data_IF_329824345171
#
_entry.id   IF_329824345171
#
_cell.length_a   1.000
_cell.length_b   1.000
_cell.length_c   1.000
_cell.angle_alpha   90.00
_cell.angle_beta   90.00
_cell.angle_gamma   90.00
#
_symmetry.space_group_name_H-M   'P 1'
#
loop_
_entity.id
_entity.type
_entity.pdbx_description
1 polymer ?
#
# COMPACT_ATOMS: atom_id res chain seq x y z
N UNK A 1 -46.03 -19.59 -26.94
CA UNK A 1 -45.15 -18.57 -28.17
C UNK A 1 -44.54 -17.72 -28.06
N UNK A 2 -43.33 -17.56 -29.09
CA UNK A 2 -42.24 -16.66 -28.28
C UNK A 2 -42.46 -15.17 -28.57
N UNK A 3 -41.99 -14.24 -28.35
CA UNK A 3 -41.07 -13.13 -28.74
C UNK A 3 -41.52 -11.57 -28.77
N UNK A 4 -40.81 -10.60 -28.41
CA UNK A 4 -40.37 -9.22 -28.58
C UNK A 4 -41.21 -8.42 -28.88
N UNK A 5 -41.11 -7.16 -28.49
CA UNK A 5 -40.55 -6.13 -29.21
C UNK A 5 -40.36 -5.04 -28.43
N UNK A 6 -39.50 -4.13 -28.41
CA UNK A 6 -39.46 -2.62 -27.96
C UNK A 6 -39.44 -1.59 -29.16
N UNK A 7 -39.83 -0.39 -28.32
CA UNK A 7 -39.50 0.25 -29.31
C UNK A 7 -38.85 1.93 -29.31
N UNK A 8 -38.27 2.15 -30.02
CA UNK A 8 -37.19 3.32 -30.81
C UNK A 8 -38.04 4.64 -30.73
N UNK A 9 -37.56 5.39 -30.41
CA UNK A 9 -37.54 7.02 -31.02
C UNK A 9 -37.83 7.72 -31.92
N UNK A 10 -39.22 8.58 -31.88
CA UNK A 10 -39.31 9.27 -33.54
C UNK A 10 -40.10 10.43 -32.75
N UNK A 11 -38.61 11.59 -33.06
CA UNK A 11 -39.63 13.26 -32.69
C UNK A 11 -39.71 13.63 -33.49
N UNK A 12 -40.49 15.30 -32.95
CA UNK A 12 -41.15 16.16 -33.23
C UNK A 12 -42.60 16.44 -32.85
N UNK A 13 -42.76 17.57 -32.79
CA UNK A 13 -42.09 19.02 -32.07
C UNK A 13 -43.35 19.69 -31.97
N UNK A 14 -43.41 20.92 -31.04
CA UNK A 14 -44.58 22.02 -30.58
C UNK A 14 -44.06 22.52 -29.75
N UNK A 15 -43.90 23.78 -29.97
CA UNK A 15 -43.65 25.06 -28.65
C UNK A 15 -44.81 25.22 -27.66
N UNK A 16 -44.24 25.64 -26.53
CA UNK A 16 -44.99 26.14 -25.43
C UNK A 16 -44.51 26.61 -24.33
N UNK A 17 -44.04 27.30 -23.82
CA UNK A 17 -43.44 27.81 -22.35
C UNK A 17 -44.32 28.35 -21.90
N UNK A 18 -44.07 27.93 -20.42
CA UNK A 18 -44.94 28.81 -19.13
C UNK A 18 -43.58 29.39 -18.30
N UNK A 19 -43.68 30.42 -18.23
CA UNK A 19 -43.03 31.35 -17.54
C UNK A 19 -44.06 31.25 -16.13
N UNK A 20 -43.23 31.87 -14.76
CA UNK A 20 -43.40 31.79 -13.45
C UNK A 20 -42.55 33.20 -13.43
N UNK A 21 -43.65 34.22 -13.05
CA UNK A 21 -42.60 35.44 -12.53
C UNK A 21 -42.95 35.03 -10.85
N UNK A 22 -41.68 35.44 -10.57
CA UNK A 22 -41.32 35.84 -9.42
C UNK A 22 -39.96 36.55 -8.77
N UNK A 23 -40.45 38.09 -8.50
CA UNK A 23 -39.55 39.27 -8.36
C UNK A 23 -38.88 39.01 -7.13
N UNK A 24 -37.88 38.79 -6.28
CA UNK A 24 -36.86 39.16 -5.70
C UNK A 24 -36.38 40.67 -5.81
N UNK A 25 -36.33 41.64 -4.60
CA UNK A 25 -35.34 42.97 -5.28
C UNK A 25 -34.12 42.66 -5.15
N UNK A 26 -33.24 43.25 -5.98
CA UNK A 26 -31.88 43.43 -6.34
C UNK A 26 -31.64 44.35 -5.03
N UNK A 27 -31.28 43.20 -3.87
CA UNK A 27 -30.07 44.30 -3.12
C UNK A 27 -28.68 44.33 -3.99
N UNK A 28 -28.21 45.50 -4.24
CA UNK A 28 -27.34 45.64 -5.06
C UNK A 28 -25.72 45.09 -3.82
N UNK A 29 -25.15 43.86 -3.87
CA UNK A 29 -23.99 43.83 -3.20
C UNK A 29 -23.07 45.08 -3.28
N UNK A 30 -22.78 45.13 -2.29
CA UNK A 30 -21.59 46.15 -1.91
C UNK A 30 -20.06 45.47 -3.00
N UNK A 31 -19.54 46.28 -3.66
CA UNK A 31 -18.48 45.80 -4.49
C UNK A 31 -17.37 45.70 -3.26
N UNK A 32 -17.10 44.45 -2.80
CA UNK A 32 -15.92 44.29 -2.11
C UNK A 32 -14.82 44.24 -3.04
N UNK A 33 -14.04 44.65 -2.66
CA UNK A 33 -12.45 44.80 -3.76
C UNK A 33 -12.12 44.05 -3.34
N UNK A 34 -11.47 43.12 -4.14
CA UNK A 34 -10.76 41.89 -4.21
C UNK A 34 -9.71 42.63 -3.46
N UNK A 35 -9.27 42.36 -2.05
CA UNK A 35 -8.18 42.25 -1.50
C UNK A 35 -7.94 40.89 -1.91
N UNK A 36 -6.78 40.63 -2.66
CA UNK A 36 -6.45 39.32 -3.50
C UNK A 36 -6.16 38.42 -1.75
N UNK A 37 -7.08 37.54 -1.82
CA UNK A 37 -6.89 36.65 -0.68
C UNK A 37 -5.96 35.46 -1.86
N UNK A 38 -5.10 35.68 -2.29
CA UNK A 38 -5.04 34.16 -3.37
C UNK A 38 -4.06 33.55 -3.07
N UNK A 39 -4.70 32.23 -3.64
CA UNK A 39 -3.99 31.11 -3.31
C UNK A 39 -2.26 30.75 -3.07
N UNK A 40 -1.62 31.95 -3.22
CA UNK A 40 -0.37 32.27 -2.84
C UNK A 40 0.29 32.57 -1.92
N UNK A 41 -0.70 33.01 -0.69
CA UNK A 41 -0.11 32.87 0.87
C UNK A 41 0.12 31.84 1.15
N UNK A 42 -0.90 30.81 0.66
CA UNK A 42 -0.74 29.39 1.65
C UNK A 42 -0.29 28.57 0.34
N UNK A 43 0.41 28.35 -0.39
CA UNK A 43 0.90 27.51 -1.33
C UNK A 43 2.14 28.10 -1.73
N UNK A 44 3.04 27.16 -1.88
CA UNK A 44 4.71 27.05 -2.85
C UNK A 44 4.49 26.64 -3.92
N UNK A 45 4.42 27.02 -5.19
CA UNK A 45 4.40 26.81 -6.36
C UNK A 45 5.83 26.25 -7.14
N UNK A 46 6.16 25.20 -7.02
CA UNK A 46 7.26 24.67 -7.59
C UNK A 46 8.16 25.09 -8.58
N UNK A 47 7.10 26.04 -9.48
CA UNK A 47 7.76 26.74 -10.60
C UNK A 47 8.26 27.89 -10.48
N UNK A 48 7.75 28.94 -9.15
CA UNK A 48 8.24 30.31 -8.99
C UNK A 48 9.45 29.75 -7.96
N UNK A 49 10.25 28.67 -8.04
CA UNK A 49 11.29 28.41 -7.89
C UNK A 49 12.46 27.21 -9.47
N UNK A 50 11.93 27.42 -10.41
CA UNK A 50 12.10 27.48 -11.89
C UNK A 50 11.82 26.30 -11.78
N UNK A 51 10.93 25.08 -10.92
CA UNK A 51 10.79 23.60 -11.91
C UNK A 51 9.82 24.05 -13.34
N UNK A 52 10.28 23.11 -14.46
CA UNK A 52 9.35 23.15 -15.58
C UNK A 52 8.41 22.15 -15.85
N UNK A 53 8.22 20.95 -15.31
CA UNK A 53 8.29 19.96 -15.39
C UNK A 53 7.42 19.57 -17.31
N UNK A 54 8.47 19.23 -17.56
CA UNK A 54 8.81 19.00 -19.21
C UNK A 54 9.37 17.67 -19.41
N UNK A 55 9.23 17.17 -18.42
CA UNK A 55 10.40 15.29 -18.25
C UNK A 55 11.45 15.23 -19.26
N UNK A 56 12.02 16.44 -19.58
CA UNK A 56 13.63 16.74 -19.82
C UNK A 56 14.44 17.92 -18.82
N UNK A 57 14.27 18.60 -18.49
CA UNK A 57 14.70 19.49 -17.35
C UNK A 57 15.29 18.67 -16.17
N UNK A 58 16.06 18.90 -15.46
CA UNK A 58 15.89 17.98 -14.39
C UNK A 58 15.95 19.32 -13.17
N UNK A 59 14.58 18.95 -12.49
CA UNK A 59 13.84 19.73 -12.04
C UNK A 59 14.09 19.36 -9.97
N UNK A 60 15.15 18.47 -9.63
CA UNK A 60 15.61 18.33 -8.50
C UNK A 60 16.17 19.41 -7.73
N UNK A 61 16.85 20.27 -8.23
CA UNK A 61 16.74 21.63 -7.35
C UNK A 61 16.25 22.68 -7.13
N UNK A 62 15.11 22.52 -8.44
CA UNK A 62 13.99 23.71 -7.90
C UNK A 62 13.12 23.28 -6.66
N UNK A 63 12.32 21.95 -7.14
CA UNK A 63 11.84 21.29 -6.11
C UNK A 63 12.78 21.07 -4.93
N UNK A 64 13.26 20.74 -4.37
CA UNK A 64 14.51 20.85 -2.87
C UNK A 64 14.10 22.26 -2.71
N UNK A 65 14.23 23.19 -3.12
CA UNK A 65 14.19 24.76 -3.03
C UNK A 65 13.13 25.31 -2.19
N UNK A 66 11.78 24.90 -3.33
CA UNK A 66 10.69 24.97 -2.90
C UNK A 66 9.86 23.81 -1.25
N UNK A 67 10.55 23.02 -1.51
CA UNK A 67 10.27 22.54 0.28
C UNK A 67 10.70 22.92 0.88
N UNK A 68 12.20 23.38 1.20
CA UNK A 68 12.71 24.39 1.76
C UNK A 68 11.96 25.38 2.00
N UNK A 69 11.81 26.16 1.31
CA UNK A 69 10.27 27.49 1.69
C UNK A 69 9.43 26.72 2.31
N UNK A 70 9.08 26.31 1.68
CA UNK A 70 7.89 25.39 3.33
C UNK A 70 8.55 24.96 4.36
N UNK A 71 8.86 23.96 4.54
CA UNK A 71 9.42 23.58 5.39
C UNK A 71 10.41 25.08 6.80
N UNK A 72 11.01 26.26 6.04
CA UNK A 72 11.09 27.48 6.66
C UNK A 72 9.90 28.55 7.11
N UNK A 73 8.96 28.17 6.51
CA UNK A 73 7.89 28.72 6.82
C UNK A 73 6.93 28.86 8.00
N UNK A 74 7.18 27.23 8.64
CA UNK A 74 6.68 27.09 9.56
C UNK A 74 7.02 27.85 11.15
N UNK A 75 5.56 27.93 11.66
CA UNK A 75 6.15 28.37 12.71
C UNK A 75 5.88 27.15 14.32
N UNK A 76 7.20 27.54 14.59
CA UNK A 76 7.63 26.14 15.72
C UNK A 76 7.52 24.93 14.99
N UNK A 77 7.00 23.75 15.13
CA UNK A 77 6.92 22.84 13.96
C UNK A 77 6.13 22.73 13.21
N UNK A 78 5.00 23.50 12.78
CA UNK A 78 3.98 23.56 11.87
C UNK A 78 3.93 24.32 10.80
N UNK A 79 3.94 23.23 9.95
CA UNK A 79 3.90 23.87 8.34
C UNK A 79 2.78 24.85 8.41
N UNK A 80 2.79 25.91 7.50
CA UNK A 80 2.48 26.79 7.65
C UNK A 80 2.19 27.20 5.90
N UNK A 81 2.77 26.46 4.92
CA UNK A 81 1.69 26.18 3.52
C UNK A 81 2.40 25.06 3.01
N UNK A 82 1.81 24.57 2.39
CA UNK A 82 1.90 23.39 0.83
C UNK A 82 2.88 23.99 -0.07
N UNK A 83 2.96 22.45 -0.44
CA UNK A 83 4.02 22.57 -1.78
C UNK A 83 2.94 22.20 -2.98
N UNK A 84 3.01 22.69 -3.94
CA UNK A 84 2.09 22.75 -4.88
C UNK A 84 2.62 21.94 -6.33
N UNK A 85 2.38 21.18 -7.07
CA UNK A 85 2.76 20.76 -8.40
C UNK A 85 1.90 20.98 -9.27
N UNK A 86 2.06 22.05 -10.36
CA UNK A 86 0.95 21.97 -11.34
C UNK A 86 1.12 21.12 -12.43
N UNK A 87 0.24 20.47 -13.06
CA UNK A 87 -0.31 19.61 -13.98
C UNK A 87 1.56 19.70 -15.14
N UNK A 88 2.44 18.57 -15.02
CA UNK A 88 3.26 18.45 -15.51
C UNK A 88 4.20 17.10 -15.34
N UNK A 89 5.47 16.90 -15.78
CA UNK A 89 6.28 15.58 -15.43
C UNK A 89 7.52 16.43 -15.09
N UNK A 90 7.70 16.03 -13.64
CA UNK A 90 8.84 16.52 -13.03
C UNK A 90 10.01 15.58 -13.16
N UNK A 91 11.20 15.80 -13.96
CA UNK A 91 12.29 14.34 -13.93
C UNK A 91 13.25 15.28 -12.73
N UNK A 92 13.37 14.45 -11.85
CA UNK A 92 14.38 14.34 -10.47
C UNK A 92 15.16 13.16 -11.01
N UNK A 93 16.35 13.76 -10.67
CA UNK A 93 17.84 12.69 -10.79
C UNK A 93 18.38 12.81 -9.17
N UNK A 94 18.02 13.63 -8.38
CA UNK A 94 18.51 13.73 -7.03
C UNK A 94 17.62 12.92 -5.82
N UNK A 95 18.48 12.24 -5.33
CA UNK A 95 18.31 11.85 -3.87
C UNK A 95 17.63 12.57 -2.65
N UNK A 96 16.84 12.74 -1.67
CA UNK A 96 16.26 13.57 -0.98
C UNK A 96 15.55 14.53 -1.21
N UNK A 97 14.76 14.88 -2.74
CA UNK A 97 14.31 15.89 -3.15
C UNK A 97 13.43 16.38 -2.70
N UNK A 98 12.57 15.18 -1.92
CA UNK A 98 11.31 15.72 -1.62
C UNK A 98 11.56 15.98 0.16
N UNK A 99 12.60 15.25 0.90
CA UNK A 99 12.85 15.66 2.53
C UNK A 99 14.33 15.29 2.51
N UNK A 100 14.80 15.46 3.23
CA UNK A 100 16.20 15.37 4.06
C UNK A 100 16.08 15.35 5.64
N UNK A 101 17.14 14.54 6.17
CA UNK A 101 17.19 14.64 7.49
C UNK A 101 18.37 15.31 8.05
N UNK A 102 18.35 16.49 8.86
CA UNK A 102 19.38 16.78 8.95
C UNK A 102 20.64 16.11 9.98
N UNK A 103 21.99 16.12 10.15
CA UNK A 103 22.73 15.25 10.78
C UNK A 103 23.48 16.00 12.21
N UNK A 104 22.79 17.37 12.45
CA UNK A 104 23.04 18.44 13.64
C UNK A 104 22.99 18.09 15.51
N UNK A 105 22.70 16.44 14.87
CA UNK A 105 21.75 16.16 16.36
C UNK A 105 20.62 16.86 17.16
N UNK A 106 20.13 17.36 16.17
CA UNK A 106 18.68 17.90 17.21
C UNK A 106 17.60 17.40 16.22
N UNK A 107 16.73 16.93 16.71
CA UNK A 107 15.48 16.48 15.94
C UNK A 107 14.64 17.46 15.40
N UNK A 108 14.82 18.30 14.23
CA UNK A 108 14.23 19.25 13.15
C UNK A 108 12.75 18.70 12.95
N UNK A 109 12.04 18.62 14.01
CA UNK A 109 10.51 17.93 13.27
C UNK A 109 9.56 18.78 12.57
N UNK A 110 9.15 18.88 11.53
CA UNK A 110 7.83 19.34 10.84
C UNK A 110 6.84 18.44 10.54
N UNK A 111 5.20 19.24 10.88
CA UNK A 111 4.10 18.55 11.07
C UNK A 111 3.38 19.24 10.09
N UNK A 112 2.32 18.52 9.42
CA UNK A 112 1.49 19.05 8.56
C UNK A 112 1.69 19.62 7.62
N UNK A 113 3.35 18.65 7.02
CA UNK A 113 3.65 19.30 5.44
C UNK A 113 2.58 18.56 4.32
N UNK A 114 2.77 19.13 3.09
CA UNK A 114 2.07 18.65 2.28
C UNK A 114 2.13 19.17 0.97
N UNK A 115 2.12 17.43 0.18
CA UNK A 115 2.80 17.67 -1.34
C UNK A 115 1.58 17.34 -1.91
N UNK A 116 0.92 18.30 -2.70
CA UNK A 116 -0.22 18.34 -3.84
C UNK A 116 0.33 18.84 -5.19
N UNK A 117 -0.48 17.52 -6.00
CA UNK A 117 -0.39 17.71 -7.43
C UNK A 117 -1.92 18.22 -8.19
N UNK A 118 -2.37 17.69 -9.39
CA UNK A 118 -3.67 17.64 -10.11
C UNK A 118 -4.18 16.49 -10.76
N UNK A 119 -3.65 14.93 -9.71
CA UNK A 119 -4.05 14.52 -10.02
C UNK A 119 -3.08 12.73 -10.73
N UNK A 120 -3.38 12.12 -10.24
CA UNK A 120 -2.78 10.92 -10.91
C UNK A 120 -2.24 10.78 -12.70
N UNK A 121 -1.29 10.85 -13.26
CA UNK A 121 -1.27 10.87 -14.60
C UNK A 121 -1.13 12.58 -14.84
N UNK A 122 -1.61 13.18 -14.54
CA UNK A 122 -1.12 14.71 -14.33
C UNK A 122 -0.59 15.12 -13.90
N UNK A 123 -0.40 14.92 -12.78
CA UNK A 123 1.10 15.77 -12.09
C UNK A 123 1.76 14.56 -11.77
N UNK A 124 3.28 14.58 -12.38
CA UNK A 124 4.11 12.89 -11.76
C UNK A 124 5.68 13.57 -11.89
N UNK A 125 5.64 13.03 -10.46
CA UNK A 125 7.80 12.85 -10.58
C UNK A 125 8.36 11.89 -11.56
N UNK A 126 8.74 12.14 -12.24
CA UNK A 126 9.95 10.97 -12.90
C UNK A 126 10.91 10.86 -11.83
N UNK A 127 11.36 10.27 -10.88
CA UNK A 127 12.52 9.60 -10.60
C UNK A 127 13.25 9.15 -10.98
N UNK A 128 14.56 9.68 -12.29
CA UNK A 128 15.18 9.04 -13.49
C UNK A 128 16.64 9.35 -12.64
N UNK A 129 16.96 8.42 -11.48
CA UNK A 129 18.39 8.37 -11.16
C UNK A 129 19.41 7.56 -11.88
N UNK A 130 20.01 7.62 -12.25
CA UNK A 130 21.11 6.46 -12.01
C UNK A 130 21.75 5.58 -10.84
N UNK A 131 21.18 5.60 -9.94
CA UNK A 131 21.73 4.73 -8.79
C UNK A 131 22.05 3.56 -8.69
N UNK A 132 22.97 2.83 -8.60
CA UNK A 132 22.89 1.65 -8.46
C UNK A 132 22.45 1.08 -7.04
N UNK A 133 23.00 -0.09 -7.02
CA UNK A 133 22.29 -0.54 -5.87
C UNK A 133 23.30 -0.26 -4.49
N UNK A 134 22.54 -0.28 -3.14
CA UNK A 134 23.10 0.40 -1.79
C UNK A 134 22.29 -0.53 -0.66
N UNK A 135 23.34 -0.86 -0.15
CA UNK A 135 22.86 -1.74 1.29
C UNK A 135 22.58 -0.49 2.48
N UNK A 136 22.72 0.58 2.35
CA UNK A 136 22.58 1.46 3.34
C UNK A 136 20.85 1.80 2.56
N UNK A 137 20.11 1.96 3.87
CA UNK A 137 18.84 2.06 3.88
C UNK A 137 18.33 3.55 3.57
N UNK A 138 19.39 4.39 3.85
CA UNK A 138 19.34 5.74 3.67
C UNK A 138 19.63 6.00 2.53
N UNK A 139 20.59 5.47 1.40
CA UNK A 139 20.58 5.87 0.32
C UNK A 139 19.40 5.26 -0.69
N UNK A 140 19.47 6.07 -2.24
CA UNK A 140 18.38 5.99 -2.86
C UNK A 140 17.02 6.53 -3.11
N UNK A 141 16.83 6.85 -1.61
CA UNK A 141 15.46 7.82 -1.58
C UNK A 141 15.54 8.94 -2.35
N UNK A 142 13.86 9.33 -2.52
CA UNK A 142 13.52 10.82 -2.97
C UNK A 142 13.08 11.52 -1.29
N UNK A 143 12.39 10.73 -0.17
CA UNK A 143 12.19 11.12 0.94
C UNK A 143 13.43 10.21 1.85
N UNK A 144 14.66 11.12 2.80
CA UNK A 144 14.50 10.76 3.83
C UNK A 144 14.40 10.83 5.03
N UNK A 145 13.42 10.41 6.26
CA UNK A 145 13.12 11.36 7.45
C UNK A 145 13.81 10.51 8.25
N UNK A 146 14.22 10.46 9.29
CA UNK A 146 14.88 10.60 10.32
C UNK A 146 14.47 11.29 11.80
N UNK A 147 13.24 10.74 12.45
CA UNK A 147 12.92 11.04 13.50
C UNK A 147 12.02 12.91 13.18
N UNK A 148 11.64 13.17 11.57
CA UNK A 148 11.33 14.38 11.04
C UNK A 148 10.00 14.68 10.86
N UNK A 149 8.98 13.65 10.15
CA UNK A 149 8.01 14.23 9.86
C UNK A 149 7.00 13.37 10.45
N UNK A 150 6.38 14.30 10.57
CA UNK A 150 4.63 14.24 11.54
C UNK A 150 3.73 14.58 11.01
N UNK A 151 2.55 13.95 10.70
CA UNK A 151 1.28 14.90 9.74
C UNK A 151 1.58 14.54 8.54
N UNK A 152 1.93 14.59 7.43
CA UNK A 152 2.37 14.36 6.01
C UNK A 152 1.49 13.70 5.26
N UNK A 153 0.99 15.12 4.33
CA UNK A 153 0.24 14.20 3.53
C UNK A 153 0.78 14.65 1.40
N UNK A 154 0.47 13.53 1.03
CA UNK A 154 0.55 13.50 -0.64
C UNK A 154 -0.72 13.18 -1.28
N UNK A 155 -0.68 14.23 -2.30
CA UNK A 155 -2.33 14.39 -2.82
C UNK A 155 -1.88 14.44 -4.29
N UNK A 156 -3.31 13.59 -4.92
CA UNK A 156 -3.30 13.83 -6.59
C UNK A 156 -2.16 14.04 -7.22
N UNK A 157 -1.45 13.05 -6.85
CA UNK A 157 -0.24 13.11 -7.86
C UNK A 157 0.31 11.48 -8.34
N UNK A 158 1.05 11.62 -9.17
CA UNK A 158 2.26 10.46 -9.44
C UNK A 158 3.03 10.65 -8.72
N UNK A 159 4.24 9.02 -8.70
CA UNK A 159 5.47 8.73 -8.82
C UNK A 159 6.02 7.98 -9.65
N UNK A 160 6.87 7.80 -10.65
CA UNK A 160 7.25 6.45 -11.82
C UNK A 160 8.85 6.70 -11.44
N UNK A 161 9.18 5.27 -11.39
CA UNK A 161 10.80 4.88 -12.02
C UNK A 161 10.89 4.20 -12.70
N UNK A 162 12.11 3.63 -13.48
CA UNK A 162 12.25 2.91 -14.27
C UNK A 162 13.86 2.22 -13.49
N UNK A 163 14.20 2.65 -12.91
CA UNK A 163 15.51 2.34 -11.82
C UNK A 163 15.33 1.26 -10.75
N UNK A 164 15.33 0.06 -10.61
CA UNK A 164 14.84 -0.82 -10.05
C UNK A 164 15.92 -0.36 -8.17
N UNK A 165 16.66 0.33 -8.66
CA UNK A 165 17.58 0.79 -7.19
C UNK A 165 16.67 1.80 -6.66
N UNK A 166 15.73 2.26 -7.00
CA UNK A 166 14.89 3.61 -6.63
C UNK A 166 14.24 3.73 -5.45
N UNK A 167 14.00 4.35 -4.56
CA UNK A 167 13.44 3.60 -3.25
C UNK A 167 12.72 5.66 -3.22
N UNK A 168 11.36 5.67 -2.98
CA UNK A 168 10.73 6.48 -2.46
C UNK A 168 10.52 7.13 -1.40
N UNK A 169 10.67 6.26 -0.70
CA UNK A 169 10.60 6.99 0.92
C UNK A 169 11.14 5.91 1.74
N UNK A 170 12.20 6.53 3.01
CA UNK A 170 12.95 5.54 4.27
C UNK A 170 12.77 6.51 5.70
N UNK A 171 11.54 6.18 6.43
CA UNK A 171 11.15 6.67 7.99
C UNK A 171 12.14 6.26 8.58
N UNK A 172 12.61 7.06 9.44
CA UNK A 172 13.39 5.78 10.47
C UNK A 172 13.54 6.47 12.37
N UNK A 173 12.73 5.65 12.63
CA UNK A 173 12.37 6.46 14.16
C UNK A 173 13.10 6.03 15.39
N UNK A 174 13.13 6.61 16.41
CA UNK A 174 14.03 5.82 17.74
C UNK A 174 13.27 6.36 19.28
N UNK A 175 13.23 5.73 20.15
CA UNK A 175 13.23 6.20 21.37
C UNK A 175 14.35 6.96 22.43
N UNK A 176 14.03 8.24 23.32
CA UNK A 176 15.33 8.56 24.18
C UNK A 176 16.02 8.10 24.68
N UNK A 177 15.78 6.74 25.22
CA UNK A 177 16.37 6.16 26.56
C UNK A 177 17.26 5.31 26.53
N UNK A 178 17.92 5.03 25.04
CA UNK A 178 19.42 4.57 24.64
C UNK A 178 20.45 5.13 24.43
N UNK A 179 21.85 4.70 24.54
CA UNK A 179 23.15 5.15 24.02
C UNK A 179 23.67 4.41 23.18
N UNK A 180 23.24 3.27 22.64
CA UNK A 180 23.63 2.47 21.69
C UNK A 180 22.92 2.61 20.11
N UNK A 181 23.38 3.97 19.33
CA UNK A 181 22.75 4.47 18.67
C UNK A 181 23.18 3.62 17.00
N UNK A 182 23.03 2.99 16.26
CA UNK A 182 22.78 3.14 14.98
C UNK A 182 23.09 4.48 14.06
N UNK A 183 22.60 5.58 14.10
CA UNK A 183 22.09 6.51 13.49
C UNK A 183 22.25 7.77 14.80
N UNK A 184 23.69 7.77 15.34
CA UNK A 184 23.41 9.19 16.31
C UNK A 184 23.23 10.74 15.97
N UNK A 185 23.58 10.62 14.56
CA UNK A 185 23.55 11.76 14.19
C UNK A 185 22.21 12.94 13.80
N UNK A 186 21.19 11.44 13.72
CA UNK A 186 20.24 12.45 13.94
C UNK A 186 19.02 12.86 15.34
N UNK A 187 19.53 12.46 16.12
CA UNK A 187 18.91 12.57 17.21
C UNK A 187 18.33 11.49 18.15
N UNK A 188 17.15 11.68 18.49
CA UNK A 188 15.85 11.21 18.81
C UNK A 188 14.51 11.98 18.78
N UNK A 189 13.64 10.68 18.81
CA UNK A 189 12.13 11.20 17.71
C UNK A 189 11.42 9.83 16.73
N UNK A 190 10.02 10.39 16.61
CA UNK A 190 9.82 9.52 15.65
C UNK A 190 8.69 10.55 14.61
N UNK A 191 8.71 9.15 13.28
CA UNK A 191 7.75 10.17 12.34
C UNK A 191 6.51 9.39 12.57
N UNK A 192 5.60 9.88 12.34
CA UNK A 192 4.10 9.74 12.67
C UNK A 192 3.34 10.03 11.66
N UNK A 193 1.80 9.48 11.49
CA UNK A 193 0.78 9.87 10.80
C UNK A 193 1.38 10.26 9.30
N UNK A 194 0.82 9.50 8.17
CA UNK A 194 0.94 9.53 6.63
C UNK A 194 0.23 9.11 6.46
N UNK A 195 -0.60 10.12 5.33
CA UNK A 195 -1.66 10.05 4.36
C UNK A 195 -1.24 10.09 2.68
N UNK A 196 -1.66 8.85 2.11
CA UNK A 196 -1.50 9.45 0.71
C UNK A 196 -2.43 9.31 -0.12
N UNK A 197 -3.61 10.23 -0.74
CA UNK A 197 -4.69 10.01 -1.20
C UNK A 197 -4.30 10.13 -2.10
N UNK A 198 -5.33 9.61 -3.13
CA UNK A 198 -5.35 9.44 -4.69
C UNK A 198 -3.98 9.71 -5.21
N UNK A 199 -2.64 8.83 -5.08
CA UNK A 199 -2.02 8.37 -5.19
C UNK A 199 -1.46 7.52 -5.95
N UNK A 200 -0.63 7.69 -6.86
CA UNK A 200 0.02 6.30 -8.74
C UNK A 200 1.26 6.25 -7.99
N UNK A 201 1.72 5.28 -8.13
CA UNK A 201 2.64 4.80 -8.07
C UNK A 201 3.64 3.90 -9.21
N UNK A 202 4.05 4.40 -9.92
CA UNK A 202 4.31 3.35 -11.60
C UNK A 202 6.02 2.64 -11.32
N UNK A 203 5.71 1.64 -12.33
CA UNK A 203 6.80 0.87 -12.98
C UNK A 203 7.98 0.43 -11.54
N UNK A 204 9.87 0.39 -11.84
CA UNK A 204 10.21 -0.35 -10.93
C UNK A 204 10.69 -0.09 -10.48
N UNK A 205 10.96 -0.09 -8.78
CA UNK A 205 11.35 0.50 -7.76
C UNK A 205 12.27 -0.97 -6.88
N UNK A 206 13.52 0.05 -6.09
CA UNK A 206 13.66 -1.34 -4.56
C UNK A 206 12.85 -1.63 -3.98
N UNK A 207 11.81 -0.14 -3.23
CA UNK A 207 11.22 0.02 -2.49
C UNK A 207 10.48 1.28 -2.40
N UNK A 208 9.27 1.24 -2.21
CA UNK A 208 8.34 2.23 -2.14
C UNK A 208 8.20 3.14 -0.98
N UNK A 209 7.97 2.37 0.66
CA UNK A 209 8.77 2.88 1.42
C UNK A 209 8.66 1.96 2.61
N UNK A 210 9.56 2.68 3.11
CA UNK A 210 10.81 1.60 4.54
C UNK A 210 10.41 2.14 5.66
N UNK A 211 9.94 1.47 5.96
CA UNK A 211 9.69 2.12 7.72
C UNK A 211 10.32 1.50 9.13
N UNK A 212 11.16 1.97 9.70
CA UNK A 212 12.32 1.31 10.36
C UNK A 212 12.65 2.15 11.88
N UNK A 213 13.61 1.63 12.72
CA UNK A 213 14.13 2.19 13.97
C UNK A 213 15.52 1.58 14.45
N UNK A 214 15.63 1.84 15.42
CA UNK A 214 16.76 1.43 16.27
C UNK A 214 16.28 0.03 17.49
N UNK A 215 16.56 -0.42 18.28
CA UNK A 215 16.33 -1.54 19.64
C UNK A 215 15.42 -0.74 19.97
N UNK A 216 14.85 0.63 20.47
CA UNK A 216 14.36 1.05 21.02
C UNK A 216 13.32 2.14 19.84
N UNK A 217 13.01 1.24 18.97
CA UNK A 217 12.40 2.74 18.31
C UNK A 217 10.92 2.00 18.34
N UNK A 218 10.27 2.82 18.63
CA UNK A 218 8.58 2.87 18.88
C UNK A 218 8.53 3.65 17.17
N UNK A 219 7.62 2.82 16.52
CA UNK A 219 7.72 3.50 14.69
C UNK A 219 6.98 4.69 15.09
N UNK A 220 5.46 4.40 15.49
CA UNK A 220 4.39 5.38 16.13
C UNK A 220 4.11 6.01 14.54
N UNK A 221 4.23 4.87 13.96
CA UNK A 221 3.89 5.46 12.20
C UNK A 221 2.76 4.59 11.43
N UNK A 222 1.48 5.65 11.56
CA UNK A 222 0.12 5.09 11.07
C UNK A 222 0.64 5.80 9.41
N UNK A 223 -0.25 4.52 8.41
CA UNK A 223 -0.03 4.77 7.35
C UNK A 223 -1.14 4.60 6.63
N UNK A 224 -1.82 6.16 5.99
CA UNK A 224 -3.06 5.66 5.33
C UNK A 224 -3.27 5.77 3.39
N UNK A 225 -3.76 4.94 3.05
CA UNK A 225 -3.32 4.78 1.62
C UNK A 225 -5.25 5.26 1.40
N UNK A 226 -5.29 6.10 0.40
CA UNK A 226 -6.72 6.41 0.14
C UNK A 226 -6.30 6.11 -0.83
N UNK A 227 -7.56 5.55 -2.13
CA UNK A 227 -7.85 5.71 -3.29
C UNK A 227 -6.59 5.52 -4.10
N UNK A 228 -5.31 5.12 -3.60
CA UNK A 228 -4.80 4.83 -4.10
C UNK A 228 -4.16 3.69 -5.09
N UNK A 229 -3.01 3.68 -6.15
CA UNK A 229 -3.43 2.68 -7.12
C UNK A 229 -1.82 2.60 -7.43
N UNK A 230 -1.44 1.37 -7.99
CA UNK A 230 -0.19 1.06 -9.00
C UNK A 230 -0.22 0.48 -9.96
N UNK A 231 0.47 0.31 -11.37
CA UNK A 231 0.04 0.11 -12.25
C UNK A 231 0.62 -1.41 -13.07
N UNK A 232 0.49 -1.75 -14.06
CA UNK A 232 0.91 -2.92 -14.98
C UNK A 232 2.57 -3.35 -14.69
N UNK A 233 3.18 -1.86 -14.87
CA UNK A 233 4.59 -2.68 -14.70
C UNK A 233 5.20 -2.33 -13.32
N UNK A 234 4.01 -2.30 -12.56
CA UNK A 234 4.81 -2.27 -10.97
C UNK A 234 5.89 -3.31 -10.29
N UNK A 235 6.97 -3.14 -10.22
CA UNK A 235 7.94 -4.44 -9.83
C UNK A 235 8.91 -3.65 -8.75
N UNK A 236 9.00 -4.50 -7.50
CA UNK A 236 9.38 -4.35 -6.22
C UNK A 236 10.68 -5.59 -6.08
N UNK A 237 12.19 -4.81 -6.17
CA UNK A 237 13.51 -5.58 -5.75
C UNK A 237 13.10 -6.11 -4.22
N UNK A 238 12.62 -5.16 -3.35
CA UNK A 238 12.74 -5.78 -1.80
C UNK A 238 10.83 -5.56 -1.71
N UNK A 239 9.77 -4.38 -1.57
CA UNK A 239 8.59 -4.39 -1.51
C UNK A 239 8.39 -2.93 -1.87
N UNK A 240 6.69 -2.90 -1.86
CA UNK A 240 6.25 -2.03 -2.16
C UNK A 240 5.85 -1.09 -0.53
N UNK A 241 6.05 -1.83 0.46
CA UNK A 241 5.41 -1.07 1.46
C UNK A 241 6.83 -2.13 2.61
N UNK A 242 7.57 -1.71 3.41
CA UNK A 242 8.22 -2.74 4.12
C UNK A 242 8.43 -2.06 5.65
N UNK A 243 7.69 -2.95 6.33
CA UNK A 243 8.17 -2.78 8.21
C UNK A 243 8.84 -3.44 8.45
N UNK A 244 9.98 -2.68 9.35
CA UNK A 244 10.79 -3.38 10.53
C UNK A 244 12.09 -4.34 9.67
N UNK A 245 12.74 -4.92 9.99
CA UNK A 245 13.66 -5.23 9.80
C UNK A 245 14.87 -4.83 8.47
N UNK A 246 15.07 -3.63 7.99
CA UNK A 246 15.74 -2.73 7.20
C UNK A 246 16.64 -2.80 7.74
N UNK A 247 17.36 -1.99 8.62
CA UNK A 247 18.38 -1.64 9.39
C UNK A 247 19.04 -2.42 10.04
N UNK A 248 18.25 -3.70 10.56
CA UNK A 248 19.08 -4.56 11.83
C UNK A 248 17.76 -5.63 12.21
N UNK A 249 18.01 -6.29 13.55
CA UNK A 249 17.38 -7.51 13.70
C UNK A 249 16.89 -6.93 14.96
N UNK A 250 16.15 -5.84 15.32
CA UNK A 250 15.54 -4.93 16.64
C UNK A 250 13.87 -5.46 16.87
N UNK A 251 13.79 -6.19 18.04
CA UNK A 251 12.54 -6.67 18.59
C UNK A 251 11.49 -5.21 18.46
N UNK A 252 12.11 -4.26 18.69
CA UNK A 252 10.76 -3.36 18.75
C UNK A 252 9.82 -2.55 17.78
N UNK A 253 10.76 -2.73 16.85
CA UNK A 253 9.82 -1.94 15.97
C UNK A 253 8.45 -2.49 15.94
N UNK A 254 7.76 -3.43 16.40
CA UNK A 254 6.52 -3.95 16.07
C UNK A 254 5.36 -3.01 16.65
N UNK A 255 5.78 -2.07 17.45
CA UNK A 255 5.16 -1.26 18.57
C UNK A 255 4.47 -0.17 17.18
N UNK A 256 3.07 0.03 17.99
CA UNK A 256 2.31 1.29 17.53
C UNK A 256 2.11 1.36 16.30
N UNK A 257 2.06 0.27 15.03
CA UNK A 257 1.68 0.14 13.94
C UNK A 257 0.35 -0.10 13.49
N UNK A 258 -0.25 1.14 13.05
CA UNK A 258 -1.47 1.14 12.24
C UNK A 258 -1.23 1.48 10.72
N UNK A 259 -1.88 0.62 9.86
CA UNK A 259 -2.15 0.64 8.57
C UNK A 259 -4.00 0.42 8.10
N UNK A 260 -3.91 1.47 7.31
CA UNK A 260 -4.84 1.61 6.59
C UNK A 260 -5.01 1.92 4.88
N UNK A 261 -5.49 0.81 4.48
CA UNK A 261 -5.63 0.78 2.68
C UNK A 261 -7.44 1.27 2.39
N UNK A 262 -7.89 1.64 1.58
CA UNK A 262 -9.03 2.21 1.42
C UNK A 262 -9.22 2.77 0.37
N UNK A 263 -10.17 1.26 -0.41
CA UNK A 263 -10.34 1.92 -1.54
C UNK A 263 -9.46 1.83 -2.90
N UNK A 264 -7.95 1.15 -2.51
CA UNK A 264 -6.46 1.33 -3.06
C UNK A 264 -7.02 0.08 -4.49
N UNK A 265 -6.60 0.16 -5.33
CA UNK A 265 -6.38 -0.14 -6.43
C UNK A 265 -4.72 -0.37 -7.11
N UNK A 266 -4.60 -2.31 -6.99
CA UNK A 266 -3.36 -2.30 -7.29
C UNK A 266 -3.02 -3.46 -8.13
N UNK A 267 -2.05 -3.13 -9.11
CA UNK A 267 -1.56 -4.47 -9.97
C UNK A 267 -0.23 -4.37 -9.53
N UNK A 268 0.33 -5.48 -9.67
CA UNK A 268 1.91 -6.28 -9.05
C UNK A 268 2.39 -7.28 -10.47
N UNK A 269 3.56 -6.43 -10.79
CA UNK A 269 3.67 -7.40 -11.91
C UNK A 269 5.08 -8.30 -11.39
N UNK A 270 5.87 -7.93 -10.43
CA UNK A 270 7.28 -8.85 -9.58
C UNK A 270 7.42 -8.18 -7.86
N UNK A 271 7.53 -9.20 -7.35
CA UNK A 271 8.07 -9.10 -6.02
C UNK A 271 7.27 -8.90 -4.92
N UNK A 272 6.97 -8.32 -3.55
CA UNK A 272 6.11 -8.34 -2.54
C UNK A 272 5.98 -6.81 -2.52
N UNK A 273 4.28 -6.92 -2.01
CA UNK A 273 3.55 -5.47 -1.96
C UNK A 273 3.53 -4.83 -0.07
N UNK A 274 3.07 -5.57 0.27
CA UNK A 274 3.14 -5.24 2.07
C UNK A 274 3.85 -6.27 2.54
N UNK A 275 5.22 -6.03 2.99
CA UNK A 275 6.14 -6.69 3.62
C UNK A 275 6.08 -6.14 5.27
N UNK A 276 6.10 -7.05 6.30
CA UNK A 276 6.11 -7.02 7.74
C UNK A 276 6.76 -7.56 7.95
N UNK A 277 7.81 -7.41 8.45
CA UNK A 277 8.87 -8.57 9.26
C UNK A 277 8.73 -8.75 10.62
N UNK A 278 8.00 -7.74 11.70
CA UNK A 278 7.99 -7.71 12.85
C UNK A 278 6.34 -7.51 13.21
N UNK A 279 5.33 -7.43 12.60
CA UNK A 279 3.84 -7.52 13.31
C UNK A 279 3.47 -6.12 12.48
N UNK A 280 2.10 -5.52 12.86
CA UNK A 280 1.52 -4.45 12.24
C UNK A 280 0.15 -4.58 12.48
N UNK A 281 -1.02 -3.75 12.39
CA UNK A 281 -2.01 -3.55 12.66
C UNK A 281 -2.89 -3.08 11.29
N UNK A 282 -2.51 -4.14 10.10
CA UNK A 282 -3.24 -3.70 8.99
C UNK A 282 -4.43 -3.78 8.69
N UNK A 283 -5.39 -2.38 8.25
CA UNK A 283 -6.78 -3.02 7.58
C UNK A 283 -6.75 -2.54 6.53
N UNK A 284 -7.38 -3.44 5.64
CA UNK A 284 -7.53 -2.73 4.06
C UNK A 284 -9.12 -3.49 3.91
N UNK A 285 -9.48 -2.12 3.44
CA UNK A 285 -11.13 -1.93 2.92
C UNK A 285 -11.51 -1.81 1.53
N UNK A 286 -11.90 -2.88 0.50
CA UNK A 286 -11.96 -2.66 -0.43
C UNK A 286 -10.73 -2.69 -1.56
N UNK A 287 -11.72 -2.68 -3.14
CA UNK A 287 -10.37 -2.31 -3.83
C UNK A 287 -10.30 -3.66 -5.14
N UNK A 288 -9.22 -3.59 -6.06
CA UNK A 288 -9.53 -4.41 -7.70
C UNK A 288 -8.09 -4.49 -7.50
N UNK A 289 -7.05 -5.68 -7.28
CA UNK A 289 -6.18 -6.01 -6.95
C UNK A 289 -5.97 -6.92 -7.53
N UNK A 290 -5.14 -7.00 -9.31
CA UNK A 290 -4.43 -7.95 -10.07
C UNK A 290 -2.97 -8.13 -10.18
N UNK A 291 -2.62 -9.05 -10.32
CA UNK A 291 -0.92 -10.13 -10.50
C UNK A 291 -0.87 -10.21 -11.97
N UNK A 292 -0.26 -9.51 -12.39
CA UNK A 292 0.35 -9.22 -13.39
C UNK A 292 1.20 -9.91 -14.41
N UNK A 293 1.00 -10.88 -14.91
CA UNK A 293 1.69 -12.20 -16.04
C UNK A 293 2.53 -10.97 -16.95
N UNK A 294 3.50 -11.43 -17.51
CA UNK A 294 4.90 -11.41 -18.38
C UNK A 294 3.76 -11.37 -19.97
N UNK A 295 3.80 -10.03 -20.56
CA UNK A 295 3.65 -10.17 -22.17
C UNK A 295 3.76 -11.46 -22.55
N UNK A 296 4.62 -12.50 -22.41
CA UNK A 296 5.23 -13.68 -22.91
C UNK A 296 4.77 -14.36 -22.32
N UNK A 297 3.40 -14.45 -21.24
CA UNK A 297 2.87 -15.63 -20.80
C UNK A 297 3.82 -16.21 -19.66
N UNK A 298 5.30 -15.90 -19.18
CA UNK A 298 5.71 -16.55 -18.04
C UNK A 298 5.21 -15.49 -16.97
N UNK A 299 5.17 -15.90 -15.61
CA UNK A 299 4.66 -15.42 -14.37
C UNK A 299 6.46 -15.48 -13.70
N UNK A 300 6.04 -14.14 -13.00
CA UNK A 300 6.87 -13.71 -11.40
C UNK A 300 6.65 -13.81 -10.33
N UNK A 301 7.32 -14.37 -9.88
CA UNK A 301 6.91 -13.99 -8.06
C UNK A 301 6.08 -13.13 -7.24
N UNK A 302 5.19 -12.92 -7.16
CA UNK A 302 4.36 -11.42 -7.00
C UNK A 302 3.53 -12.28 -5.21
N UNK A 303 3.51 -11.24 -4.26
CA UNK A 303 2.84 -11.51 -3.15
C UNK A 303 1.84 -10.14 -2.72
N UNK A 304 1.01 -10.25 -2.10
CA UNK A 304 0.13 -9.06 -1.77
C UNK A 304 0.47 -8.87 -0.25
N UNK A 305 0.36 -9.87 0.36
CA UNK A 305 1.03 -9.64 2.21
C UNK A 305 2.03 -10.70 2.19
N UNK A 306 3.22 -10.61 2.61
CA UNK A 306 4.48 -11.01 2.76
C UNK A 306 4.20 -10.77 4.63
N UNK A 307 4.29 -11.65 5.01
CA UNK A 307 4.13 -11.51 6.92
C UNK A 307 5.42 -12.51 7.75
N UNK A 308 6.87 -12.05 7.17
CA UNK A 308 7.90 -13.17 7.54
C UNK A 308 7.88 -12.95 9.36
N UNK A 309 8.38 -13.85 10.08
CA UNK A 309 8.92 -13.44 11.09
C UNK A 309 10.34 -13.38 11.08
N UNK A 310 10.98 -12.35 11.18
CA UNK A 310 12.49 -11.51 11.96
C UNK A 310 12.83 -12.16 12.98
N UNK A 311 12.51 -12.47 14.07
CA UNK A 311 13.03 -12.50 15.57
C UNK A 311 11.90 -13.20 16.50
N UNK A 312 11.26 -14.60 15.76
CA UNK A 312 10.93 -16.01 16.30
C UNK A 312 9.37 -15.04 17.32
N UNK A 313 9.36 -14.26 17.47
CA UNK A 313 7.96 -13.78 17.96
C UNK A 313 7.18 -12.06 17.31
N UNK A 314 5.88 -12.46 17.47
CA UNK A 314 5.15 -10.87 17.12
C UNK A 314 4.11 -11.11 18.19
N UNK A 315 4.35 -9.19 18.48
CA UNK A 315 2.85 -8.83 19.48
C UNK A 315 2.38 -8.49 19.19
N UNK A 316 2.07 -7.40 18.32
CA UNK A 316 1.17 -6.42 17.72
C UNK A 316 1.08 -7.29 16.17
N UNK A 317 0.15 -8.27 16.03
CA UNK A 317 -0.23 -8.87 14.73
C UNK A 317 -1.69 -9.13 14.10
N UNK A 318 -2.08 -8.26 13.39
CA UNK A 318 -3.30 -8.07 12.83
C UNK A 318 -3.20 -7.39 11.44
N UNK A 319 -4.03 -8.72 10.89
CA UNK A 319 -4.00 -7.92 9.32
C UNK A 319 -5.79 -8.40 9.48
N UNK A 320 -6.85 -7.56 8.74
CA UNK A 320 -7.77 -7.24 8.85
C UNK A 320 -8.51 -6.44 6.90
N UNK A 321 -8.56 -7.57 5.97
CA UNK A 321 -8.83 -7.54 4.59
C UNK A 321 -10.58 -7.78 4.68
N UNK A 322 -11.13 -6.44 3.94
CA UNK A 322 -12.63 -6.91 3.77
C UNK A 322 -13.04 -6.05 2.10
N UNK A 323 -13.43 -7.42 1.60
CA UNK A 323 -14.20 -6.64 0.34
C UNK A 323 -13.01 -6.69 -1.22
N UNK A 324 -11.60 -7.09 -0.71
CA UNK A 324 -10.98 -7.12 -1.62
C UNK A 324 -11.34 -8.38 -2.94
N UNK A 325 -11.39 -8.00 -4.32
CA UNK A 325 -11.47 -8.71 -5.20
C UNK A 325 -9.99 -8.80 -5.64
N UNK A 326 -8.87 -9.85 -5.60
CA UNK A 326 -7.36 -10.09 -5.56
C UNK A 326 -7.63 -11.44 -6.99
N UNK A 327 -7.35 -10.80 -7.86
CA UNK A 327 -7.27 -11.79 -9.59
C UNK A 327 -5.71 -12.26 -9.47
N UNK A 328 -5.10 -13.34 -8.93
CA UNK A 328 -4.14 -14.34 -9.44
C UNK A 328 -4.26 -15.06 -10.47
N UNK A 329 -3.13 -15.04 -11.15
CA UNK A 329 -2.96 -16.36 -12.38
C UNK A 329 -2.73 -17.55 -11.83
N UNK A 330 -3.37 -18.60 -13.07
CA UNK A 330 -3.09 -20.00 -12.75
C UNK A 330 -1.38 -20.28 -12.71
N UNK A 331 -0.98 -19.82 -10.94
CA UNK A 331 0.68 -19.89 -11.19
C UNK A 331 0.85 -20.42 -9.57
N UNK A 332 1.42 -21.08 -9.16
CA UNK A 332 2.49 -21.19 -7.77
C UNK A 332 3.00 -20.32 -7.45
N UNK A 333 3.24 -18.68 -8.55
CA UNK A 333 4.42 -17.91 -8.33
C UNK A 333 3.27 -16.79 -7.47
N UNK A 334 1.86 -16.97 -7.83
CA UNK A 334 1.10 -15.69 -6.80
C UNK A 334 1.00 -16.27 -6.21
N UNK A 335 0.84 -15.41 -5.01
CA UNK A 335 0.45 -15.54 -3.42
C UNK A 335 -0.30 -13.97 -2.88
N UNK A 336 -1.76 -14.41 -2.33
CA UNK A 336 -2.29 -13.04 -1.86
C UNK A 336 -1.80 -12.89 -0.30
N UNK A 337 -1.24 -14.02 0.50
CA UNK A 337 -0.68 -13.80 1.62
C UNK A 337 0.72 -15.45 1.78
N UNK A 338 1.69 -15.27 2.32
CA UNK A 338 2.37 -15.97 2.75
C UNK A 338 2.99 -15.60 4.17
N UNK A 339 2.90 -16.24 5.02
CA UNK A 339 2.37 -15.33 6.42
C UNK A 339 3.31 -16.82 7.52
N UNK A 340 4.00 -16.35 8.13
CA UNK A 340 4.74 -16.85 9.40
C UNK A 340 4.97 -16.10 10.46
N UNK A 341 3.78 -15.21 10.66
CA UNK A 341 3.63 -14.88 12.25
C UNK A 341 3.07 -16.12 13.10
N UNK A 342 3.58 -16.07 14.16
CA UNK A 342 3.18 -17.16 15.11
C UNK A 342 2.49 -17.07 16.36
N UNK A 343 1.97 -15.39 16.62
CA UNK A 343 0.46 -15.13 16.46
C UNK A 343 -0.21 -14.05 16.26
N UNK A 344 -0.89 -13.48 16.98
CA UNK A 344 -2.39 -12.67 16.62
C UNK A 344 -3.20 -13.33 15.90
N UNK A 345 -3.81 -12.27 14.35
CA UNK A 345 -5.08 -12.78 14.12
C UNK A 345 -4.68 -12.18 12.57
N UNK A 346 -5.49 -13.14 11.42
CA UNK A 346 -5.57 -12.95 9.73
C UNK A 346 -7.41 -13.25 9.65
N UNK A 347 -7.88 -11.87 9.31
CA UNK A 347 -9.39 -12.48 8.86
C UNK A 347 -9.23 -11.23 7.17
N UNK A 348 -9.89 -12.08 6.39
CA UNK A 348 -10.30 -12.31 5.20
C UNK A 348 -12.16 -11.90 5.03
N UNK A 349 -12.64 -10.77 5.00
CA UNK A 349 -14.15 -11.37 4.79
C UNK A 349 -14.39 -10.27 3.69
N UNK A 350 -15.29 -11.15 3.07
CA UNK A 350 -16.09 -11.34 1.39
C UNK A 350 -15.28 -10.43 0.51
N UNK A 351 -14.14 -11.47 0.39
CA UNK A 351 -12.88 -11.33 -0.71
C UNK A 351 -13.22 -12.28 -1.53
N UNK A 352 -12.72 -12.29 -3.01
CA UNK A 352 -12.22 -13.51 -3.77
C UNK A 352 -11.23 -13.12 -4.62
N UNK A 353 -10.85 -14.71 -4.87
CA UNK A 353 -9.34 -15.14 -5.29
C UNK A 353 -9.78 -15.60 -6.91
N UNK A 354 -10.86 -15.63 -7.25
CA UNK A 354 -11.16 -16.81 -8.33
C UNK A 354 -10.44 -16.82 -9.24
N UNK A 355 -10.69 -14.95 -10.14
CA UNK A 355 -9.20 -14.18 -10.63
C UNK A 355 -9.53 -14.61 -12.48
N UNK A 356 -8.61 -15.44 -12.33
CA UNK A 356 -7.84 -16.03 -13.97
C UNK A 356 -8.00 -17.72 -13.95
N UNK A 357 -8.20 -18.16 -12.67
CA UNK A 357 -8.81 -19.44 -12.71
C UNK A 357 -10.51 -20.06 -12.39
N UNK A 358 -10.86 -19.00 -12.53
CA UNK A 358 -12.14 -19.24 -12.61
C UNK A 358 -13.12 -20.15 -13.77
N UNK A 359 -12.57 -20.07 -14.78
CA UNK A 359 -12.91 -21.21 -16.37
C UNK A 359 -11.95 -22.15 -15.76
N UNK A 360 -10.75 -22.46 -14.86
CA UNK A 360 -9.62 -23.69 -15.21
C UNK A 360 -9.69 -24.17 -13.57
N UNK A 361 -8.31 -25.59 -14.14
CA UNK A 361 -7.98 -25.92 -12.63
C UNK A 361 -7.60 -25.48 -11.44
N UNK A 362 -7.62 -24.87 -10.88
CA UNK A 362 -7.15 -24.13 -9.38
C UNK A 362 -6.55 -24.91 -8.91
N UNK A 363 -7.13 -25.85 -8.29
CA UNK A 363 -7.04 -26.55 -7.60
C UNK A 363 -4.67 -26.87 -7.53
N UNK A 364 -4.33 -27.11 -8.16
CA UNK A 364 -2.89 -27.07 -7.58
C UNK A 364 -2.00 -26.10 -6.94
N UNK A 365 -2.25 -24.52 -7.66
CA UNK A 365 -1.72 -23.67 -7.14
C UNK A 365 -2.20 -23.11 -5.64
N UNK A 366 -1.35 -22.57 -4.96
CA UNK A 366 -1.23 -22.05 -3.72
C UNK A 366 -1.31 -20.89 -3.58
N UNK A 367 -2.67 -20.23 -3.25
CA UNK A 367 -2.44 -18.53 -3.19
C UNK A 367 -2.17 -18.04 -1.49
N UNK A 368 -2.81 -19.06 -0.93
CA UNK A 368 -2.88 -18.64 0.80
C UNK A 368 -2.06 -19.44 1.27
N UNK A 369 -1.06 -19.49 2.05
CA UNK A 369 0.28 -20.00 2.84
C UNK A 369 0.53 -19.69 4.05
N UNK A 370 0.39 -20.21 5.25
CA UNK A 370 0.24 -20.63 6.51
C UNK A 370 1.85 -21.16 6.84
N UNK A 371 2.85 -20.84 7.59
CA UNK A 371 4.13 -21.44 7.93
C UNK A 371 3.93 -21.45 9.51
N UNK A 372 3.90 -22.67 9.84
CA UNK A 372 3.95 -22.53 11.73
C UNK A 372 5.28 -22.04 12.07
N UNK A 373 5.52 -21.46 13.15
CA UNK A 373 6.68 -21.05 13.37
C UNK A 373 6.71 -20.99 14.62
N UNK A 374 7.90 -22.16 15.60
CA UNK A 374 7.91 -22.40 17.49
C UNK A 374 6.36 -22.89 18.16
N UNK A 375 5.91 -23.65 16.55
CA UNK A 375 4.79 -24.45 16.80
C UNK A 375 3.49 -23.95 16.99
N UNK A 376 3.48 -22.46 16.42
CA UNK A 376 2.49 -21.77 16.41
C UNK A 376 2.18 -20.62 15.14
N UNK A 377 0.69 -20.78 14.73
CA UNK A 377 0.70 -19.76 13.73
C UNK A 377 -0.88 -18.77 14.44
N UNK A 378 -1.00 -17.75 13.48
CA UNK A 378 -1.87 -16.91 13.44
C UNK A 378 -3.58 -17.36 13.89
N UNK A 379 -4.14 -16.56 14.35
CA UNK A 379 -5.42 -17.09 14.24
C UNK A 379 -6.00 -16.77 12.88
N UNK A 380 -6.48 -17.50 11.57
CA UNK A 380 -6.38 -17.62 10.16
C UNK A 380 -8.23 -17.45 10.19
N UNK A 381 -8.91 -16.67 9.93
CA UNK A 381 -10.63 -16.53 9.54
C UNK A 381 -10.30 -15.90 8.30
N UNK A 382 -11.34 -17.10 7.15
CA UNK A 382 -11.92 -16.54 6.20
C UNK A 382 -13.88 -16.52 6.40
N UNK A 383 -14.07 -15.38 6.03
CA UNK A 383 -15.61 -15.09 6.67
C UNK A 383 -16.25 -14.47 4.94
N UNK A 384 -17.38 -15.12 4.48
CA UNK A 384 -18.11 -14.93 3.14
C UNK A 384 -17.46 -14.80 2.08
N UNK A 385 -16.06 -15.66 1.98
CA UNK A 385 -15.42 -15.59 0.95
C UNK A 385 -15.48 -16.44 -0.36
N UNK A 386 -15.17 -16.04 -1.65
CA UNK A 386 -15.18 -17.13 -2.92
C UNK A 386 -13.43 -17.42 -3.19
N UNK A 387 -13.50 -18.65 -2.77
CA UNK A 387 -11.74 -18.91 -2.78
C UNK A 387 -11.23 -19.66 -3.97
N UNK A 388 -10.20 -20.20 -4.66
CA UNK A 388 -9.87 -20.75 -5.17
C UNK A 388 -8.38 -21.40 -4.84
N UNK A 389 -8.22 -22.93 -5.26
CA UNK A 389 -7.08 -23.04 -5.74
C UNK A 389 -6.74 -24.13 -3.93
N UNK A 390 -5.36 -23.86 -3.55
CA UNK A 390 -5.42 -24.38 -2.06
C UNK A 390 -4.52 -23.75 -1.35
N UNK A 391 -5.51 -23.50 0.25
CA UNK A 391 -4.59 -23.07 0.86
C UNK A 391 -3.70 -23.92 1.95
N UNK A 392 -2.12 -24.20 2.09
CA UNK A 392 -1.56 -24.47 2.50
C UNK A 392 -0.81 -23.85 3.88
N UNK A 393 -1.18 -25.38 5.19
CA UNK A 393 -0.40 -25.03 6.55
C UNK A 393 0.72 -25.98 6.40
N UNK A 394 1.51 -25.32 6.38
CA UNK A 394 3.31 -25.98 6.90
C UNK A 394 3.67 -25.97 7.94
N UNK A 395 3.43 -26.82 8.87
CA UNK A 395 3.78 -27.15 10.11
C UNK A 395 5.22 -28.29 10.67
N UNK A 396 5.41 -28.44 9.09
CA UNK A 396 6.75 -29.17 9.11
C UNK A 396 7.16 -30.52 10.36
N UNK A 397 5.55 -31.36 10.66
CA UNK A 397 5.88 -32.57 11.25
C UNK A 397 5.80 -31.70 12.99
N UNK A 398 5.92 -30.62 13.28
CA UNK A 398 6.02 -29.79 14.40
C UNK A 398 4.02 -30.29 15.07
N UNK A 399 4.44 -30.30 16.43
CA UNK A 399 2.48 -30.43 17.16
C UNK A 399 2.13 -28.84 17.32
N UNK A 400 1.19 -28.53 16.95
CA UNK A 400 0.94 -27.49 16.72
C UNK A 400 0.24 -26.98 18.31
N UNK A 401 0.65 -25.92 18.94
CA UNK A 401 0.01 -25.78 20.38
C UNK A 401 -0.81 -24.67 20.19
N UNK A 402 -1.12 -23.55 19.13
CA UNK A 402 -1.58 -22.31 18.99
C UNK A 402 -1.90 -22.27 17.54
N UNK A 403 -2.86 -21.07 17.32
CA UNK A 403 -3.25 -20.89 15.48
C UNK A 403 -4.24 -21.74 15.52
N UNK A 404 -5.28 -21.46 14.42
CA UNK A 404 -6.02 -21.98 13.73
C UNK A 404 -6.56 -21.53 12.35
N UNK A 405 -7.23 -22.51 11.72
CA UNK A 405 -7.40 -22.10 10.59
C UNK A 405 -9.48 -21.56 10.44
N UNK A 406 -10.01 -20.78 10.25
CA UNK A 406 -11.89 -20.62 10.26
C UNK A 406 -12.17 -20.35 8.96
N UNK A 407 -13.27 -21.18 8.16
CA UNK A 407 -13.74 -20.97 7.27
C UNK A 407 -15.18 -20.60 7.39
N UNK A 408 -16.31 -19.87 7.06
CA UNK A 408 -17.84 -19.60 7.74
C UNK A 408 -18.02 -18.86 6.05
N UNK A 409 -19.51 -19.38 6.00
CA UNK A 409 -19.75 -18.97 4.80
C UNK A 409 -18.87 -18.89 3.12
N UNK A 410 -17.75 -19.89 3.02
CA UNK A 410 -16.97 -19.82 2.05
C UNK A 410 -17.57 -20.49 1.14
N UNK A 411 -17.66 -20.08 -0.20
CA UNK A 411 -17.38 -21.09 -1.15
C UNK A 411 -16.01 -21.49 -1.94
N UNK A 412 -15.64 -22.76 -1.87
CA UNK A 412 -14.96 -23.33 -2.34
C UNK A 412 -14.57 -23.56 -4.11
N UNK A 413 -13.57 -23.02 -4.51
CA UNK A 413 -13.99 -23.80 -6.64
C UNK A 413 -13.23 -24.57 -7.02
N UNK A 414 -13.42 -25.12 -7.95
CA UNK A 414 -12.85 -27.15 -8.45
C UNK A 414 -12.45 -27.79 -7.15
N UNK A 415 -12.26 -27.50 -5.76
CA UNK A 415 -11.64 -28.63 -4.87
C UNK A 415 -13.29 -29.41 -4.34
N UNK A 416 -12.82 -31.39 -4.49
CA UNK A 416 -14.03 -31.79 -3.97
C UNK A 416 -13.56 -32.41 -2.46
N UNK A 417 -12.81 -32.18 -1.84
CA UNK A 417 -12.59 -32.12 -0.32
C UNK A 417 -11.73 -30.99 0.59
N UNK A 418 -12.74 -31.57 1.03
CA UNK A 418 -12.56 -29.48 2.29
C UNK A 418 -10.74 -29.51 3.10
N UNK A 419 -10.54 -31.07 3.42
CA UNK A 419 -9.31 -30.74 4.16
C UNK A 419 -8.42 -32.29 3.33
N UNK A 420 -7.22 -32.16 3.67
CA UNK A 420 -6.13 -33.30 3.15
C UNK A 420 -5.24 -33.14 4.12
N UNK A 421 -4.66 -34.27 3.63
CA UNK A 421 -2.28 -33.71 3.85
C UNK A 421 -2.31 -32.97 2.52
N UNK A 422 -1.04 -32.58 2.62
CA UNK A 422 0.05 -32.14 1.59
C UNK A 422 0.24 -32.54 0.68
N UNK A 423 -0.44 -33.62 0.49
CA UNK A 423 -0.12 -34.46 -0.76
C UNK A 423 -1.63 -35.02 -1.63
N UNK A 424 -2.70 -34.59 -0.81
CA UNK A 424 -4.03 -34.64 -1.22
C UNK A 424 -4.38 -33.52 -2.40
N UNK A 425 -4.56 -33.62 -3.92
CA UNK A 425 -4.39 -32.98 -4.49
C UNK A 425 -5.99 -32.03 -5.01
N UNK A 426 -6.80 -33.11 -3.87
CA UNK A 426 -8.40 -31.90 -4.30
C UNK A 426 -9.13 -31.56 -2.71
N UNK A 427 -7.80 -32.21 -2.17
CA UNK A 427 -7.93 -31.16 -0.95
C UNK A 427 -7.69 -29.02 -0.62
N UNK A 428 -8.99 -28.71 -0.30
CA UNK A 428 -9.06 -27.16 -0.55
C UNK A 428 -7.89 -26.90 0.49
N UNK A 429 -7.72 -27.28 1.90
CA UNK A 429 -7.00 -27.26 3.28
C UNK A 429 -6.29 -27.99 2.87
N UNK A 430 -4.65 -28.00 2.60
CA UNK A 430 -3.53 -28.63 2.71
C UNK A 430 -2.72 -28.58 4.39
N UNK A 431 -3.37 -29.40 5.09
CA UNK A 431 -2.40 -29.22 6.68
C UNK A 431 -1.51 -30.24 6.79
N UNK A 432 -0.40 -30.33 7.26
CA UNK A 432 1.00 -30.52 7.70
C UNK A 432 1.34 -31.05 8.79
N UNK A 433 0.39 -30.50 9.68
CA UNK A 433 0.23 -30.12 11.36
C UNK A 433 -0.21 -31.20 12.35
N UNK A 434 -0.40 -31.98 13.07
CA UNK A 434 -1.14 -32.64 14.19
C UNK A 434 -0.63 -31.87 15.47
N UNK A 435 -2.16 -31.91 16.27
CA UNK A 435 -3.37 -32.19 15.92
C UNK A 435 -3.62 -30.99 14.68
N UNK A 436 -4.18 -31.02 13.77
CA UNK A 436 -4.95 -30.08 12.85
C UNK A 436 -5.85 -29.38 13.84
N UNK A 437 -5.93 -28.08 13.84
CA UNK A 437 -6.60 -27.17 14.25
C UNK A 437 -7.31 -25.97 12.97
N UNK A 438 -8.88 -26.51 12.48
CA UNK A 438 -9.66 -25.48 12.05
C UNK A 438 -10.91 -26.22 12.23
N UNK A 439 -11.74 -25.56 11.46
CA UNK A 439 -13.29 -25.51 11.75
C UNK A 439 -13.61 -24.86 10.28
N UNK A 440 -14.52 -25.57 9.37
CA UNK A 440 -15.74 -24.94 8.18
C UNK A 440 -17.29 -25.43 9.13
N UNK A 441 -17.47 -23.81 8.60
CA UNK A 441 -18.88 -23.89 9.02
C UNK A 441 -19.88 -23.10 7.96
N UNK A 442 -21.13 -23.53 7.13
CA UNK A 442 -21.44 -23.43 6.50
C UNK A 442 -21.00 -23.06 5.59
N UNK A 443 -19.59 -24.08 4.99
CA UNK A 443 -18.87 -23.74 3.65
C UNK A 443 -19.11 -24.86 2.88
N UNK A 444 -19.50 -24.32 1.24
CA UNK A 444 -19.29 -25.71 0.65
C UNK A 444 -18.39 -25.87 -0.67
N UNK A 445 -18.32 -26.39 -1.07
CA UNK A 445 -17.71 -26.85 -2.71
C UNK A 445 -18.49 -26.25 -3.46
N UNK A 446 -18.15 -25.79 -4.61
CA UNK A 446 -18.97 -25.88 -6.02
C UNK A 446 -18.41 -26.88 -6.71
N UNK A 447 -19.09 -27.68 -7.65
CA UNK A 447 -19.07 -28.41 -8.50
C UNK A 447 -18.69 -26.99 -9.71
N UNK A 448 -17.68 -27.88 -10.74
CA UNK A 448 -17.46 -27.21 -11.86
C UNK A 448 -18.38 -26.92 -12.46
N UNK A 449 -19.02 -25.55 -12.68
CA UNK A 449 -20.11 -25.41 -13.46
C UNK A 449 -19.32 -25.27 -14.75
N UNK A 450 -19.79 -27.03 -15.65
CA UNK A 450 -19.75 -26.92 -16.78
C UNK A 450 -21.05 -26.21 -17.79
N UNK A 451 -20.27 -24.88 -17.54
CA UNK A 451 -21.22 -24.15 -18.88
C UNK A 451 -20.20 -23.17 -19.50
#
# INVERSE_FOLDING_TARGET
MFSRRGFAFGAAGGVGAFAIAGASPAVAAPAVGEAATGDGVYTINVRDHGAKGDNKTDDSDAIRAAVAAAVSSRSGVHAQREIYFPPGQYLVTKKDTLMWSPTAGKSDQIFGLRFRGGGPRVTNINFASSFAANADPRENNLITAAMRLRYVYFNDMSFSSTNPNNRFAYYYSRDGDDTAYKYPEYGYGQNQYFVYQNVEWRGQWDRVIGIDGDQQANNNSEHHFMLCSTDTASEYTDSFLRCGGISGTNDQQNQFLNFFVLSCNFALRKGNFFRFDRGGSINVYGGSWSMVGNSDGTQNTCKYFYMPLANGNTTAARLNVNGVRFEPRATDKHRIIDCNWNNGSVTFTSCSDVGAVQGGNGKPYSFHEYKATSNRLPIVRYQDCVLAGRHLVSANGTSLTNGKMIYEGCRTYHNTKAVGGTSDADAFLQYAGTPARYAFRDSWATPDVSG
#
